data_IF_420226744281
#
_entry.id   IF_420226744281
#
_cell.length_a   1.000
_cell.length_b   1.000
_cell.length_c   1.000
_cell.angle_alpha   90.00
_cell.angle_beta   90.00
_cell.angle_gamma   90.00
#
_symmetry.space_group_name_H-M   'P 1'
#
loop_
_entity.id
_entity.type
_entity.pdbx_description
1 polymer ?
#
# COMPACT_ATOMS: atom_id res chain seq x y z
N UNK A 1 9.58 18.53 -3.29
CA UNK A 1 9.15 17.62 -1.99
C UNK A 1 8.81 16.33 -2.59
N UNK A 2 9.60 15.24 -2.32
CA UNK A 2 8.71 13.96 -2.39
C UNK A 2 7.94 13.53 -1.50
N UNK A 3 6.72 13.14 -2.31
CA UNK A 3 5.65 12.52 -1.30
C UNK A 3 5.85 10.98 -1.14
N UNK A 4 5.67 10.72 -0.12
CA UNK A 4 5.85 9.23 0.53
C UNK A 4 4.17 8.92 0.31
N UNK A 5 4.89 7.34 -0.38
CA UNK A 5 3.06 6.58 -0.02
C UNK A 5 2.99 5.59 0.95
N UNK A 6 2.58 5.21 2.13
CA UNK A 6 2.24 4.14 2.82
C UNK A 6 1.29 3.32 2.67
N UNK A 7 1.92 1.96 2.38
CA UNK A 7 0.39 0.57 2.55
C UNK A 7 0.58 0.42 3.86
N UNK A 8 -0.64 0.28 3.88
CA UNK A 8 -1.22 -0.69 5.16
C UNK A 8 -1.96 -1.95 4.76
N UNK A 9 -1.02 -2.98 5.45
CA UNK A 9 -1.31 -4.40 4.57
C UNK A 9 -1.71 -5.56 5.88
N UNK A 10 -2.93 -5.53 6.17
CA UNK A 10 -2.93 -6.21 7.16
C UNK A 10 -3.87 -7.58 6.31
N UNK A 11 -2.55 -8.85 6.58
CA UNK A 11 -2.84 -9.96 6.15
C UNK A 11 -3.46 -11.01 7.42
N UNK A 12 -3.64 -10.45 8.44
CA UNK A 12 -4.51 -11.22 9.42
C UNK A 12 -5.96 -11.99 9.48
N UNK A 13 -5.41 -13.31 9.25
CA UNK A 13 -7.06 -13.37 9.52
C UNK A 13 -7.46 -13.78 7.91
N UNK A 14 -9.38 -14.39 8.26
CA UNK A 14 -10.52 -14.40 7.16
C UNK A 14 -10.43 -13.35 6.13
N UNK A 15 -10.29 -11.71 6.92
CA UNK A 15 -10.27 -10.50 6.32
C UNK A 15 -9.14 -9.87 6.48
N UNK A 16 -8.62 -10.26 4.86
CA UNK A 16 -7.36 -9.15 4.66
C UNK A 16 -8.02 -7.67 4.20
N UNK A 17 -6.96 -6.62 4.55
CA UNK A 17 -7.21 -5.33 4.76
C UNK A 17 -6.21 -4.68 4.19
N UNK A 18 -7.07 -3.39 3.35
CA UNK A 18 -5.43 -2.54 2.87
C UNK A 18 -5.85 -1.07 2.90
N UNK A 19 -4.69 -0.21 3.41
CA UNK A 19 -5.40 1.34 3.74
C UNK A 19 -4.10 2.06 3.21
N UNK A 20 -3.97 3.13 2.90
CA UNK A 20 -3.13 3.80 2.09
C UNK A 20 -3.22 5.04 3.23
N UNK A 21 -1.68 5.47 3.01
CA UNK A 21 -1.58 7.05 3.68
C UNK A 21 -0.39 7.57 2.72
N UNK A 22 -0.66 8.47 2.37
CA UNK A 22 0.16 10.33 1.59
C UNK A 22 0.85 11.33 2.65
N UNK A 23 1.93 11.01 2.61
CA UNK A 23 2.50 11.67 3.66
C UNK A 23 2.16 10.86 5.07
N UNK A 24 2.00 11.65 6.01
CA UNK A 24 1.20 11.31 7.13
C UNK A 24 0.07 11.40 6.91
N UNK A 25 -0.97 11.93 6.17
CA UNK A 25 -2.57 11.62 6.06
C UNK A 25 -2.68 10.20 5.99
N UNK A 26 -2.95 9.83 7.33
CA UNK A 26 -3.79 8.00 6.79
C UNK A 26 -5.63 7.90 5.93
N UNK A 27 -5.87 6.90 5.18
CA UNK A 27 -7.14 7.23 4.49
C UNK A 27 -8.12 5.82 4.89
N UNK A 28 -9.14 5.55 4.90
CA UNK A 28 -9.97 5.06 5.54
C UNK A 28 -9.43 3.34 4.42
N UNK A 29 -9.84 2.72 5.08
CA UNK A 29 -9.87 1.14 4.57
C UNK A 29 -10.46 0.51 3.27
N UNK A 30 -9.95 0.43 2.44
CA UNK A 30 -10.41 -0.38 1.10
C UNK A 30 -11.48 -1.30 1.17
N UNK A 31 -12.57 -0.58 1.51
CA UNK A 31 -13.98 -1.95 1.37
C UNK A 31 -14.33 -2.58 0.72
N UNK A 32 -13.97 -2.11 -0.36
CA UNK A 32 -14.12 -2.89 -1.72
C UNK A 32 -13.66 -4.10 -2.10
N UNK A 33 -12.03 -4.21 -1.45
CA UNK A 33 -11.19 -5.22 -1.57
C UNK A 33 -11.30 -6.78 -0.72
N UNK A 34 -12.21 -7.28 -1.05
CA UNK A 34 -12.55 -8.45 -0.11
C UNK A 34 -12.18 -9.34 -0.72
N UNK A 35 -11.25 -9.39 -1.83
CA UNK A 35 -10.87 -10.91 -1.92
C UNK A 35 -9.10 -10.81 -2.10
N UNK A 36 -8.89 -10.31 -1.42
CA UNK A 36 -7.28 -9.92 -1.22
C UNK A 36 -6.47 -11.59 -1.28
N UNK A 37 -5.40 -11.98 -1.96
CA UNK A 37 -4.92 -13.49 -2.20
C UNK A 37 -4.12 -13.11 -0.62
N UNK A 38 -3.67 -14.34 -0.73
CA UNK A 38 -2.67 -14.97 0.83
C UNK A 38 -1.51 -14.50 0.64
N UNK A 39 -0.76 -14.15 -0.86
CA UNK A 39 0.12 -13.89 -1.19
C UNK A 39 0.10 -12.75 -1.77
N UNK A 40 0.83 -11.71 -1.78
CA UNK A 40 0.78 -10.31 -2.61
C UNK A 40 2.12 -9.77 -2.98
N UNK A 41 2.06 -9.11 -3.79
CA UNK A 41 3.70 -8.63 -4.27
C UNK A 41 3.71 -6.56 -4.21
N UNK A 42 4.52 -6.39 -3.90
CA UNK A 42 4.54 -4.79 -3.93
C UNK A 42 4.45 -4.64 -5.53
N UNK A 43 3.30 -4.06 -6.38
CA UNK A 43 3.68 -3.30 -7.67
C UNK A 43 3.43 -1.93 -7.48
N UNK A 44 4.75 -1.36 -8.76
CA UNK A 44 4.48 0.11 -8.85
C UNK A 44 4.12 0.22 -10.34
N UNK A 45 3.32 1.16 -11.20
CA UNK A 45 3.32 1.45 -12.63
C UNK A 45 3.76 2.88 -12.40
N UNK A 46 4.87 3.16 -13.20
CA UNK A 46 5.01 4.66 -13.42
C UNK A 46 4.99 4.80 -15.03
N UNK A 47 4.86 6.52 -15.36
CA UNK A 47 5.04 6.76 -16.45
C UNK A 47 6.48 7.65 -16.42
N UNK A 48 7.23 7.34 -17.76
CA UNK A 48 8.32 8.30 -17.61
C UNK A 48 7.99 10.09 -18.03
N UNK A 49 8.93 10.33 -17.22
CA UNK A 49 10.37 10.44 -16.51
C UNK A 49 10.27 10.36 -15.64
N UNK A 50 9.37 9.85 -14.61
CA UNK A 50 9.14 9.37 -13.54
C UNK A 50 9.94 8.69 -12.70
N UNK A 51 10.72 8.99 -11.28
CA UNK A 51 11.17 7.65 -10.75
C UNK A 51 10.23 7.68 -9.15
N UNK A 52 10.75 6.14 -8.89
CA UNK A 52 10.41 6.36 -7.30
C UNK A 52 11.30 5.14 -6.38
N UNK A 53 11.02 5.20 -5.31
CA UNK A 53 12.03 4.04 -4.55
C UNK A 53 10.84 3.55 -3.63
N UNK A 54 10.47 2.03 -3.95
CA UNK A 54 10.60 1.06 -3.03
C UNK A 54 11.08 1.03 -1.67
N UNK A 55 10.83 1.26 -0.68
CA UNK A 55 10.96 1.03 1.18
C UNK A 55 10.45 0.31 2.18
N UNK A 56 10.82 -0.87 2.53
CA UNK A 56 10.23 -1.64 3.39
C UNK A 56 10.43 -1.01 4.48
N UNK A 57 9.17 -0.63 5.55
CA UNK A 57 9.32 -0.47 6.83
C UNK A 57 9.26 -1.64 7.29
N UNK A 58 10.74 -2.00 7.87
CA UNK A 58 10.78 -2.88 9.22
C UNK A 58 10.55 -2.10 10.62
N UNK A 59 9.74 -2.75 11.23
CA UNK A 59 9.03 -2.38 12.72
C UNK A 59 9.64 -3.45 13.76
#
# INVERSE_FOLDING_TARGET
MEKQIRIHLDMGGSERKVAFSIDDVKYPVVLHWKNIPAKVYPLVSLRYPGKIRIQKKIE
#
